data_IF_945722756418
#
_entry.id   IF_945722756418
#
_cell.length_a   1.000
_cell.length_b   1.000
_cell.length_c   1.000
_cell.angle_alpha   90.00
_cell.angle_beta   90.00
_cell.angle_gamma   90.00
#
_symmetry.space_group_name_H-M   'P 1'
#
loop_
_entity.id
_entity.type
_entity.pdbx_description
1 polymer ?
#
# COMPACT_ATOMS: atom_id res chain seq x y z
N UNK A 1 -9.41 -2.32 10.88
CA UNK A 1 -8.09 -2.60 10.08
C UNK A 1 -8.59 -3.46 9.46
N UNK A 2 -7.80 -3.14 7.59
CA UNK A 2 -7.74 -3.92 6.94
C UNK A 2 -6.56 -3.94 6.18
N UNK A 3 -5.91 -5.25 5.82
CA UNK A 3 -4.52 -5.85 5.16
C UNK A 3 -4.79 -5.54 3.84
N UNK A 4 -4.17 -4.86 2.78
CA UNK A 4 -4.50 -5.25 1.41
C UNK A 4 -3.08 -5.31 0.71
N UNK A 5 -2.84 -6.39 -0.37
CA UNK A 5 -2.04 -6.43 -0.97
C UNK A 5 -1.93 -5.90 -2.23
N UNK A 6 -1.15 -5.71 -2.98
CA UNK A 6 -0.60 -5.42 -4.44
C UNK A 6 0.22 -5.63 -5.36
N UNK A 7 0.33 -7.15 -5.95
CA UNK A 7 1.77 -7.51 -6.14
C UNK A 7 2.28 -6.96 -7.60
N UNK A 8 3.59 -6.73 -7.87
CA UNK A 8 4.00 -6.22 -8.40
C UNK A 8 3.77 -4.42 -8.87
N UNK A 9 3.23 -4.13 -7.41
CA UNK A 9 2.86 -2.78 -7.25
C UNK A 9 4.01 -1.80 -7.16
N UNK A 10 3.84 -0.62 -8.34
CA UNK A 10 5.15 0.38 -8.19
C UNK A 10 4.28 1.73 -7.16
N UNK A 11 5.81 2.76 -7.01
CA UNK A 11 5.23 4.16 -7.00
C UNK A 11 4.00 4.68 -7.36
N UNK A 12 3.85 4.65 -8.51
CA UNK A 12 2.46 4.96 -9.45
C UNK A 12 1.36 4.22 -8.92
N UNK A 13 1.39 3.29 -8.23
CA UNK A 13 0.32 2.47 -7.29
C UNK A 13 -0.17 3.13 -6.35
N UNK A 14 0.96 3.42 -5.28
CA UNK A 14 0.37 4.33 -4.23
C UNK A 14 0.19 5.37 -4.50
N UNK A 15 0.40 6.22 -5.68
CA UNK A 15 -0.05 7.64 -5.84
C UNK A 15 -1.18 7.41 -6.57
N UNK A 16 -1.57 6.65 -7.06
CA UNK A 16 -2.61 6.25 -7.39
C UNK A 16 -4.10 5.85 -6.63
N UNK A 17 -3.60 5.56 -5.79
CA UNK A 17 -4.22 5.32 -4.36
C UNK A 17 -4.41 6.49 -3.29
N UNK A 18 -4.00 7.69 -3.38
CA UNK A 18 -3.66 8.68 -3.10
C UNK A 18 -2.88 8.42 -1.93
N UNK A 19 -1.96 7.85 -1.49
CA UNK A 19 -1.25 7.36 -0.63
C UNK A 19 0.31 8.45 -1.03
N UNK A 20 0.61 9.38 -0.13
CA UNK A 20 1.78 10.22 -0.34
C UNK A 20 3.51 9.50 -0.03
N UNK A 21 3.80 8.91 -1.51
CA UNK A 21 5.20 8.29 -0.98
C UNK A 21 6.57 9.12 -0.95
N UNK A 22 7.10 8.81 -0.60
CA UNK A 22 8.83 9.72 -0.83
C UNK A 22 9.69 8.77 -1.31
N UNK A 23 9.93 8.92 -2.63
CA UNK A 23 11.12 8.37 -3.15
C UNK A 23 12.54 8.84 -2.79
N UNK A 24 13.76 8.39 -2.93
CA UNK A 24 15.11 8.93 -3.15
C UNK A 24 15.15 9.12 -4.67
N UNK A 25 15.65 10.49 -4.91
CA UNK A 25 15.71 10.91 -6.20
C UNK A 25 17.13 10.64 -7.22
N UNK A 26 17.86 9.42 -6.45
CA UNK A 26 19.16 9.18 -6.99
C UNK A 26 18.81 7.50 -7.39
N UNK A 27 18.17 7.18 -6.28
CA UNK A 27 17.81 5.31 -6.87
C UNK A 27 16.49 5.27 -7.31
N UNK A 28 15.33 6.55 -7.29
CA UNK A 28 14.04 6.27 -7.42
C UNK A 28 13.52 5.40 -6.45
N UNK A 29 14.12 4.62 -5.41
CA UNK A 29 13.57 3.71 -4.26
C UNK A 29 12.70 4.27 -3.26
N UNK A 30 11.53 3.83 -2.81
CA UNK A 30 11.26 4.52 -1.76
C UNK A 30 11.09 4.22 -0.37
N UNK A 31 11.34 5.71 -0.04
CA UNK A 31 12.24 5.79 1.55
C UNK A 31 11.47 6.02 2.62
N UNK A 32 9.91 6.09 2.41
CA UNK A 32 9.35 6.71 3.39
C UNK A 32 7.83 6.72 2.68
N UNK A 33 6.39 6.93 3.06
CA UNK A 33 5.63 7.21 3.25
C UNK A 33 4.72 7.51 3.91
N UNK A 34 4.11 8.71 3.64
CA UNK A 34 3.77 9.33 5.06
C UNK A 34 2.03 9.11 4.67
N UNK A 35 1.19 8.36 5.62
CA UNK A 35 -0.42 8.08 5.51
C UNK A 35 -0.78 7.68 7.15
N UNK A 36 -0.95 8.92 8.12
CA UNK A 36 -1.81 8.91 9.25
C UNK A 36 -3.10 8.06 9.18
N UNK A 37 -3.60 7.57 8.13
CA UNK A 37 -4.44 6.19 8.13
C UNK A 37 -4.13 5.28 7.56
N UNK A 38 -2.98 5.06 7.24
CA UNK A 38 -2.40 3.81 6.67
C UNK A 38 -0.97 3.45 7.02
N UNK A 39 -0.66 2.07 7.25
CA UNK A 39 0.81 1.22 7.56
C UNK A 39 1.18 0.81 5.81
N UNK A 40 2.12 1.22 5.61
CA UNK A 40 2.88 0.62 4.52
C UNK A 40 4.20 -0.50 4.46
N UNK A 41 4.63 -1.28 3.86
CA UNK A 41 5.37 -1.84 3.59
C UNK A 41 5.87 -3.00 2.22
N UNK A 42 6.82 -2.07 2.07
CA UNK A 42 7.48 -2.68 0.65
C UNK A 42 8.24 -3.99 0.48
N UNK A 43 7.80 -4.82 -0.24
CA UNK A 43 8.10 -6.02 -0.50
C UNK A 43 8.74 -5.87 -1.66
N UNK A 44 9.91 -6.66 -1.90
CA UNK A 44 10.18 -7.65 -3.57
C UNK A 44 8.87 -7.82 -4.32
N UNK A 45 8.08 -8.34 -4.33
CA UNK A 45 6.79 -8.76 -4.91
C UNK A 45 6.00 -7.73 -4.60
N UNK A 46 6.14 -6.46 -4.32
CA UNK A 46 4.44 -5.64 -4.41
C UNK A 46 4.45 -4.57 -3.19
N UNK A 47 3.45 -4.27 -2.62
CA UNK A 47 2.84 -3.59 -1.83
C UNK A 47 2.28 -4.01 -0.67
N UNK A 48 2.21 -4.17 0.95
CA UNK A 48 0.98 -4.14 1.71
C UNK A 48 0.97 -2.61 2.10
N UNK A 49 -0.44 -2.46 2.23
CA UNK A 49 -1.33 -1.38 2.52
C UNK A 49 -2.09 -1.90 4.21
N UNK A 50 -1.59 -1.26 5.39
CA UNK A 50 -2.48 -1.63 6.88
C UNK A 50 -3.46 -0.31 6.92
N UNK A 51 -5.19 -0.24 6.24
CA UNK A 51 -6.24 0.21 6.58
C UNK A 51 -6.06 0.49 8.57
N UNK A 52 -5.53 1.69 9.03
CA UNK A 52 -6.09 2.20 10.08
C UNK A 52 -7.40 1.92 10.75
N UNK A 53 -8.06 3.02 9.85
CA UNK A 53 -9.50 3.56 9.81
C UNK A 53 -10.16 3.34 8.34
N UNK A 54 -10.03 1.62 8.29
CA UNK A 54 -11.25 1.80 6.79
C UNK A 54 -12.55 1.90 6.76
N UNK A 55 -12.83 2.50 5.94
CA UNK A 55 -14.54 2.96 5.47
C UNK A 55 -14.91 1.80 4.29
N UNK A 56 -16.00 1.48 3.81
CA UNK A 56 -16.30 0.53 3.06
C UNK A 56 -15.92 1.46 1.43
N UNK A 57 -16.22 2.55 1.25
CA UNK A 57 -15.86 3.50 0.51
C UNK A 57 -14.48 3.19 0.14
N UNK A 58 -13.16 3.45 0.83
CA UNK A 58 -12.01 3.23 0.70
C UNK A 58 -11.30 2.04 0.33
N UNK A 59 -12.05 1.03 1.09
CA UNK A 59 -11.55 -0.24 0.41
C UNK A 59 -11.89 -0.45 -1.33
N UNK A 60 -13.44 -0.21 -1.18
CA UNK A 60 -13.96 -0.66 -2.98
C UNK A 60 -12.52 0.22 -3.63
N UNK A 61 -12.28 1.67 -3.46
CA UNK A 61 -11.70 2.34 -3.97
C UNK A 61 -9.93 1.46 -4.19
N UNK A 62 -9.77 1.36 -3.09
CA UNK A 62 -8.09 0.47 -3.59
C UNK A 62 -8.58 -1.02 -4.32
N UNK A 63 -9.63 -1.95 -3.92
CA UNK A 63 -9.52 -3.10 -4.72
C UNK A 63 -10.35 -2.80 -6.33
N UNK A 64 -10.85 -1.75 -6.55
CA UNK A 64 -10.77 -1.23 -7.52
C UNK A 64 -9.48 -0.65 -8.54
N UNK A 65 -8.28 -0.22 -8.04
CA UNK A 65 -7.11 0.02 -8.76
C UNK A 65 -6.08 -1.44 -8.24
N UNK A 66 -6.64 -2.55 -7.64
CA UNK A 66 -6.29 -4.15 -7.75
C UNK A 66 -5.48 -4.33 -6.77
N UNK A 67 -5.92 -3.39 -5.78
CA UNK A 67 -5.51 -4.23 -4.03
C UNK A 67 -6.28 -5.30 -3.76
N UNK A 68 -6.01 -6.50 -3.41
CA UNK A 68 -6.29 -7.34 -2.66
C UNK A 68 -6.56 -7.89 -1.42
N UNK A 69 -7.25 -8.53 -0.66
CA UNK A 69 -7.25 -8.77 0.61
C UNK A 69 -5.55 -10.05 0.58
N UNK A 70 -4.88 -9.07 1.84
CA UNK A 70 -3.76 -9.35 1.98
C UNK A 70 -3.29 -10.81 2.31
N UNK A 71 -2.73 -12.30 1.58
CA UNK A 71 -2.83 -13.47 2.26
C UNK A 71 -2.35 -13.28 3.33
N UNK A 72 -3.33 -14.08 4.19
CA UNK A 72 -2.44 -14.18 5.53
C UNK A 72 -1.53 -14.68 5.72
N UNK A 73 -0.66 -13.60 5.91
CA UNK A 73 0.91 -13.95 6.33
C UNK A 73 0.88 -13.75 8.01
N UNK A 74 0.55 -14.99 8.86
CA UNK A 74 0.90 -15.41 10.01
C UNK A 74 2.44 -15.39 10.30
N UNK A 75 2.95 -14.38 10.78
CA UNK A 75 4.43 -14.40 10.79
C UNK A 75 4.61 -15.60 12.20
N UNK A 76 5.66 -16.72 11.72
CA UNK A 76 5.81 -17.80 12.69
C UNK A 76 7.60 -17.22 12.87
#
# INVERSE_FOLDING_TARGET
MIDLFKPGAQLDDLLAAGIPAYVDAESGELVAADGHGYGITGWEDGWFLRLLSPTDARVAALRGLGWVDAPRQVWA
#
